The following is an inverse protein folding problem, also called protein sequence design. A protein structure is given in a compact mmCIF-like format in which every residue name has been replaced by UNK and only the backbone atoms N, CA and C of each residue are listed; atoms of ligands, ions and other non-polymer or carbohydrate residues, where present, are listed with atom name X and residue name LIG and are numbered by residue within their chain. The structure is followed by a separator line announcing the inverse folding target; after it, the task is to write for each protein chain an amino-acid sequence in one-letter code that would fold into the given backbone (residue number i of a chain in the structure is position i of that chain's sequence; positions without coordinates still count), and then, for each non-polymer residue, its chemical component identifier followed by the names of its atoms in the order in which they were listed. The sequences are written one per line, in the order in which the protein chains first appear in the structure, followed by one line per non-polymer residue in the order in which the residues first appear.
data_IF_990291807578
#
_entry.id   IF_990291807578
#
_cell.length_a   1.000
_cell.length_b   1.000
_cell.length_c   1.000
_cell.angle_alpha   90.00
_cell.angle_beta   90.00
_cell.angle_gamma   90.00
#
_symmetry.space_group_name_H-M   'P 1'
#
loop_
_entity.id
_entity.type
_entity.pdbx_description
1 polymer ?
#
# COMPACT_ATOMS: atom_id res chain seq x y z
N UNK A 1 -4.75 19.49 6.06
CA UNK A 1 -4.19 18.24 5.27
C UNK A 1 -2.75 19.04 5.74
N UNK A 2 -1.84 18.21 6.31
CA UNK A 2 -0.89 18.84 7.16
C UNK A 2 0.07 18.97 5.83
N UNK A 3 0.55 18.28 4.87
CA UNK A 3 1.49 19.00 3.93
C UNK A 3 1.44 20.20 3.15
N UNK A 4 -0.36 20.07 2.67
CA UNK A 4 -0.41 21.04 1.82
C UNK A 4 -0.39 22.49 2.94
N UNK A 5 -0.43 22.49 3.96
CA UNK A 5 -0.62 23.71 4.65
C UNK A 5 0.88 24.27 5.24
N UNK A 6 1.72 23.43 4.46
CA UNK A 6 3.16 24.37 4.34
C UNK A 6 3.86 24.74 3.11
N UNK A 7 2.61 25.12 2.24
CA UNK A 7 3.12 26.08 0.91
C UNK A 7 3.73 25.62 -0.10
N UNK A 8 3.58 23.74 -0.42
CA UNK A 8 4.19 23.25 -1.33
C UNK A 8 4.00 24.01 -2.84
N UNK A 9 3.98 23.61 -3.93
CA UNK A 9 3.91 24.42 -4.72
C UNK A 9 2.39 23.04 -5.77
N UNK A 10 3.20 21.68 -5.57
CA UNK A 10 2.09 20.76 -5.19
C UNK A 10 1.91 19.58 -4.49
N UNK A 11 0.98 18.54 -4.29
CA UNK A 11 1.28 17.75 -3.76
C UNK A 11 0.61 16.65 -4.59
N UNK A 12 1.13 15.30 -4.56
CA UNK A 12 0.70 14.49 -5.44
C UNK A 12 0.76 12.74 -4.59
N UNK A 13 0.30 11.45 -4.80
CA UNK A 13 0.06 10.37 -4.12
C UNK A 13 0.40 9.35 -5.49
N UNK A 14 1.75 9.34 -5.01
CA UNK A 14 2.13 7.56 -5.72
C UNK A 14 1.99 6.15 -4.95
N UNK A 15 1.40 5.75 -5.26
CA UNK A 15 1.54 4.22 -4.42
C UNK A 15 1.45 3.00 -5.65
N UNK A 16 2.30 2.42 -4.86
CA UNK A 16 2.80 0.76 -6.04
C UNK A 16 1.44 -0.24 -6.07
N UNK A 17 0.93 -0.43 -4.49
CA UNK A 17 -0.54 -0.88 -4.62
C UNK A 17 -1.33 -0.67 -4.24
N UNK A 18 -2.87 -0.71 -4.21
CA UNK A 18 -4.12 -0.03 -4.03
C UNK A 18 -4.94 -0.86 -3.89
N UNK A 19 -6.01 -0.94 -3.08
CA UNK A 19 -7.13 -1.73 -2.87
C UNK A 19 -8.58 -0.96 -2.77
N UNK A 20 -9.32 -1.13 -3.70
CA UNK A 20 -9.82 0.05 -4.15
C UNK A 20 -11.27 -0.47 -3.16
N UNK A 21 -11.24 -1.88 -2.96
CA UNK A 21 -12.44 -2.32 -2.40
C UNK A 21 -12.16 -1.89 -0.51
N UNK A 22 -10.75 -1.67 0.01
CA UNK A 22 -10.97 -1.56 1.21
C UNK A 22 -10.83 -0.30 1.72
N UNK A 23 -10.56 0.94 0.70
CA UNK A 23 -10.62 2.23 1.04
C UNK A 23 -12.06 2.33 1.58
N UNK A 24 -11.56 2.87 2.57
CA UNK A 24 -12.73 3.87 3.22
C UNK A 24 -12.62 5.49 3.27
N UNK A 25 -12.10 5.55 2.65
CA UNK A 25 -11.46 7.33 2.83
C UNK A 25 -11.44 7.74 1.18
N UNK A 26 -12.12 8.58 0.53
CA UNK A 26 -11.93 9.19 -1.11
C UNK A 26 -10.66 9.96 -0.47
N UNK A 27 -9.20 9.69 -1.53
CA UNK A 27 -8.68 9.90 -1.60
C UNK A 27 -7.70 9.58 -2.86
N UNK A 28 -7.76 11.19 -3.31
CA UNK A 28 -7.18 11.14 -4.98
C UNK A 28 -5.73 10.36 -4.53
N UNK A 29 -5.22 9.75 -6.06
CA UNK A 29 -4.08 8.94 -6.25
C UNK A 29 -3.94 8.86 -7.19
N UNK A 30 -3.05 9.91 -7.74
CA UNK A 30 -2.57 9.93 -9.32
C UNK A 30 -1.98 9.41 -9.87
N UNK A 31 -1.13 8.52 -8.86
CA UNK A 31 -0.47 7.37 -9.63
C UNK A 31 -0.28 6.14 -8.50
N UNK A 32 -0.73 5.66 -9.75
CA UNK A 32 -1.05 4.12 -9.12
C UNK A 32 -0.59 2.95 -10.00
N UNK A 33 0.17 1.92 -9.39
CA UNK A 33 1.16 0.73 -9.96
C UNK A 33 -0.06 -0.27 -10.31
N UNK A 34 -0.75 -1.01 -9.29
CA UNK A 34 -1.92 -2.09 -9.11
C UNK A 34 -2.49 -2.17 -8.19
N UNK A 35 -4.01 -1.86 -8.74
CA UNK A 35 -5.27 -2.65 -8.19
C UNK A 35 -5.09 -4.15 -7.73
N UNK A 36 -5.18 -3.90 -6.58
CA UNK A 36 -4.77 -5.41 -5.78
C UNK A 36 -6.15 -6.06 -4.91
N UNK A 37 -6.83 -7.01 -4.72
CA UNK A 37 -7.89 -7.59 -3.80
C UNK A 37 -7.50 -7.45 -2.59
N UNK A 38 -8.30 -7.69 -1.80
CA UNK A 38 -8.36 -7.37 -0.44
C UNK A 38 -7.69 -8.85 0.40
N UNK A 39 -6.37 -8.78 -0.23
CA UNK A 39 -5.64 -10.00 0.62
C UNK A 39 -4.11 -9.65 1.25
N UNK A 40 -3.98 -9.92 2.55
CA UNK A 40 -3.12 -10.03 3.42
C UNK A 40 -1.42 -9.91 2.68
N UNK A 41 -0.83 -9.19 1.73
CA UNK A 41 0.19 -9.19 0.92
C UNK A 41 1.70 -8.81 1.81
N UNK A 42 2.37 -9.35 1.74
CA UNK A 42 4.37 -9.37 1.93
C UNK A 42 5.08 -9.43 1.25
N UNK A 43 6.22 -8.57 1.15
CA UNK A 43 6.95 -8.48 0.35
C UNK A 43 7.13 -7.34 -0.09
N UNK A 44 8.57 -6.83 -0.67
CA UNK A 44 8.85 -5.29 -1.42
C UNK A 44 8.59 -4.41 -0.56
N UNK A 45 9.00 -4.61 1.13
CA UNK A 45 8.87 -3.59 1.79
C UNK A 45 8.16 -3.55 3.27
N UNK A 46 6.84 -4.91 2.55
CA UNK A 46 5.95 -4.81 2.63
C UNK A 46 5.96 -6.31 3.52
N UNK A 47 5.95 -6.04 5.53
CA UNK A 47 5.75 -7.20 6.13
C UNK A 47 4.46 -7.66 7.11
N UNK A 48 5.22 -9.07 7.53
CA UNK A 48 4.38 -9.63 8.65
C UNK A 48 5.28 -9.72 9.68
N UNK A 49 5.04 -9.39 11.04
CA UNK A 49 5.83 -9.29 12.03
C UNK A 49 7.59 -9.04 12.16
N UNK A 50 7.90 -7.71 10.69
CA UNK A 50 9.16 -7.75 10.64
C UNK A 50 9.29 -8.71 9.35
N UNK A 51 8.98 -9.49 9.11
CA UNK A 51 9.56 -10.89 8.15
C UNK A 51 9.33 -10.47 6.86
N UNK A 52 9.82 -10.92 6.00
CA UNK A 52 9.35 -10.76 4.36
C UNK A 52 9.79 -9.33 3.92
N UNK A 53 9.74 -8.07 4.57
CA UNK A 53 10.57 -7.43 3.67
C UNK A 53 11.54 -7.50 2.83
N UNK A 54 12.37 -8.30 2.59
CA UNK A 54 13.33 -8.34 1.51
C UNK A 54 12.70 -9.03 0.44
N UNK A 55 11.74 -9.77 0.31
CA UNK A 55 11.61 -10.50 -0.94
C UNK A 55 11.67 -9.47 -2.32
N UNK A 56 11.77 -9.63 -3.53
CA UNK A 56 11.85 -8.95 -4.92
C UNK A 56 10.92 -8.43 -5.11
N UNK A 57 9.81 -10.14 -4.61
CA UNK A 57 8.28 -9.78 -5.28
C UNK A 57 7.36 -9.64 -3.80
N UNK A 58 6.25 -9.66 -4.19
CA UNK A 58 5.17 -9.20 -3.86
C UNK A 58 4.05 -10.57 -3.82
N UNK A 59 4.09 -11.39 -2.07
CA UNK A 59 3.36 -12.39 -2.53
C UNK A 59 1.63 -12.26 -1.23
N UNK A 60 0.87 -13.16 -1.52
CA UNK A 60 0.01 -13.02 -0.76
C UNK A 60 0.63 -14.04 0.80
N UNK A 61 0.24 -14.03 1.49
CA UNK A 61 0.26 -14.56 3.12
C UNK A 61 -0.64 -16.09 3.40
N UNK A 62 -0.17 -16.72 3.66
CA UNK A 62 -0.99 -18.29 3.46
C UNK A 62 -1.56 -17.74 5.24
N UNK A 63 -2.88 -17.82 5.21
CA UNK A 63 -3.62 -17.77 6.37
C UNK A 63 -3.34 -18.53 7.54
N UNK A 64 -2.78 -19.52 7.69
CA UNK A 64 -2.31 -20.35 9.15
C UNK A 64 -1.45 -19.52 9.53
N UNK A 65 -0.39 -18.43 8.63
CA UNK A 65 0.41 -18.35 9.11
C UNK A 65 0.18 -17.01 10.11
N UNK A 66 -0.92 -16.33 9.98
CA UNK A 66 -1.57 -15.16 10.60
C UNK A 66 -2.67 -15.44 11.26
N UNK A 67 -3.36 -16.42 11.33
CA UNK A 67 -4.68 -17.20 11.95
C UNK A 67 -4.54 -17.46 13.63
#
# INVERSE_FOLDING_TARGET
SNLESRNPASVEICTLLRKPEAAKVDIDCTWVGFDIPNEFVVGYGLDYAEAYRGLKDIGTLARHVYS
#
